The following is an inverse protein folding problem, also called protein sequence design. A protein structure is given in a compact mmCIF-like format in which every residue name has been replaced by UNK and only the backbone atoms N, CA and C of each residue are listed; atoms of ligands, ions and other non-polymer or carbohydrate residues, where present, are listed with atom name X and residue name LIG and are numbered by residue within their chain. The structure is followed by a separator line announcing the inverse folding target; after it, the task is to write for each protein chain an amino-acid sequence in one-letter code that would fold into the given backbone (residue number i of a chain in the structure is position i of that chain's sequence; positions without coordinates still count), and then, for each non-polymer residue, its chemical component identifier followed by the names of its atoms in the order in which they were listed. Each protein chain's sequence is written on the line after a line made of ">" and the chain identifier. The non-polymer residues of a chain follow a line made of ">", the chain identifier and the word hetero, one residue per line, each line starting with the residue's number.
data_IF_608847600897
#
_entry.id   IF_608847600897
#
_cell.length_a   1.000
_cell.length_b   1.000
_cell.length_c   1.000
_cell.angle_alpha   90.00
_cell.angle_beta   90.00
_cell.angle_gamma   90.00
#
_symmetry.space_group_name_H-M   'P 1'
#
loop_
_entity.id
_entity.type
_entity.pdbx_description
1 polymer ?
#
# COMPACT_ATOMS: atom_id res chain seq x y z
N UNK A 1 -32.59 -47.76 96.08
CA UNK A 1 -32.17 -48.63 95.70
C UNK A 1 -31.39 -48.07 94.30
N UNK A 2 -29.74 -48.48 94.46
CA UNK A 2 -29.13 -49.33 94.01
C UNK A 2 -29.27 -50.32 93.00
N UNK A 3 -28.59 -50.07 91.43
CA UNK A 3 -27.02 -50.41 91.85
C UNK A 3 -26.36 -49.73 90.55
N UNK A 4 -25.21 -50.06 90.61
CA UNK A 4 -23.87 -49.96 89.90
C UNK A 4 -23.73 -51.23 88.58
N UNK A 5 -23.49 -50.95 87.71
CA UNK A 5 -22.38 -51.95 87.51
C UNK A 5 -21.88 -51.20 85.82
N UNK A 6 -20.44 -50.79 85.67
CA UNK A 6 -19.77 -49.70 84.91
C UNK A 6 -18.83 -51.15 83.89
N UNK A 7 -18.96 -50.48 83.03
CA UNK A 7 -18.01 -51.50 81.90
C UNK A 7 -17.19 -50.74 81.20
N UNK A 8 -15.91 -50.86 81.88
CA UNK A 8 -14.53 -50.63 81.05
C UNK A 8 -14.45 -50.69 79.48
N UNK A 9 -14.38 -49.17 79.23
CA UNK A 9 -13.61 -48.82 78.00
C UNK A 9 -12.62 -49.26 77.76
N UNK A 10 -12.14 -50.31 77.18
CA UNK A 10 -10.76 -50.45 76.15
C UNK A 10 -9.90 -49.47 75.84
N UNK A 11 -9.38 -48.71 76.45
CA UNK A 11 -8.22 -47.51 75.71
C UNK A 11 -7.20 -49.09 74.81
N UNK A 12 -7.26 -48.17 73.77
CA UNK A 12 -5.77 -48.77 72.72
C UNK A 12 -4.85 -47.84 73.40
N UNK A 13 -3.88 -48.72 74.02
CA UNK A 13 -2.73 -48.39 74.42
C UNK A 13 -1.83 -48.03 72.98
N UNK A 14 -0.85 -46.44 72.60
CA UNK A 14 0.12 -46.65 72.18
C UNK A 14 1.35 -47.40 72.34
N UNK A 15 1.14 -48.74 71.57
CA UNK A 15 3.10 -48.81 71.39
C UNK A 15 3.57 -48.07 71.42
N UNK A 16 4.89 -48.49 73.02
CA UNK A 16 5.81 -47.72 73.04
C UNK A 16 6.89 -48.29 72.28
N UNK A 17 6.63 -47.43 71.22
CA UNK A 17 7.82 -47.41 69.80
C UNK A 17 9.45 -46.99 70.57
N UNK A 18 10.05 -47.53 71.20
CA UNK A 18 11.50 -47.36 71.69
C UNK A 18 12.11 -45.94 71.23
N UNK A 19 12.66 -45.63 71.81
CA UNK A 19 13.53 -44.33 71.66
C UNK A 19 14.97 -45.04 71.07
N UNK A 20 14.60 -44.04 69.22
CA UNK A 20 16.34 -44.52 68.64
C UNK A 20 17.38 -43.89 69.10
N UNK A 21 18.47 -45.03 68.91
CA UNK A 21 19.64 -44.85 69.84
C UNK A 21 20.76 -43.47 68.95
N UNK A 22 20.96 -42.67 69.95
CA UNK A 22 21.94 -41.72 70.04
C UNK A 22 22.73 -41.58 68.17
N UNK A 23 22.77 -43.26 68.09
CA UNK A 23 23.82 -42.93 67.11
C UNK A 23 23.55 -43.02 65.67
N UNK A 24 22.58 -43.19 65.43
CA UNK A 24 21.53 -43.16 64.09
C UNK A 24 21.05 -42.22 63.42
N UNK A 25 21.03 -40.75 64.19
CA UNK A 25 21.06 -39.45 63.58
C UNK A 25 22.23 -38.69 63.11
N UNK A 26 23.22 -39.52 62.73
CA UNK A 26 24.09 -39.41 61.68
C UNK A 26 24.46 -40.30 60.50
N UNK A 27 23.32 -40.90 60.00
CA UNK A 27 23.25 -41.75 58.60
C UNK A 27 22.31 -41.71 57.52
N UNK A 28 21.24 -40.77 57.98
CA UNK A 28 20.03 -40.72 56.93
C UNK A 28 19.08 -39.44 57.87
N UNK A 29 20.19 -37.97 57.62
CA UNK A 29 19.77 -36.86 57.10
C UNK A 29 20.82 -36.11 56.50
N UNK A 30 21.06 -37.17 55.28
CA UNK A 30 21.38 -36.01 54.04
C UNK A 30 20.35 -35.28 53.35
N UNK A 31 20.00 -34.72 53.97
CA UNK A 31 18.75 -33.56 53.41
C UNK A 31 19.13 -33.33 51.99
N UNK A 32 19.25 -34.32 50.90
CA UNK A 32 19.60 -34.17 49.54
C UNK A 32 18.50 -33.07 48.42
N UNK A 33 19.31 -31.77 49.31
CA UNK A 33 19.04 -30.58 48.72
C UNK A 33 19.27 -30.82 46.99
N UNK A 34 18.35 -31.36 45.91
CA UNK A 34 18.09 -30.85 44.94
C UNK A 34 18.24 -30.08 43.98
N UNK A 35 18.90 -28.63 45.05
CA UNK A 35 18.65 -27.45 45.02
C UNK A 35 19.30 -26.98 44.26
N UNK A 36 19.84 -26.26 43.32
CA UNK A 36 20.48 -25.30 42.21
C UNK A 36 21.42 -25.89 41.14
N UNK A 37 20.98 -26.65 40.11
CA UNK A 37 22.09 -26.99 39.21
C UNK A 37 20.99 -26.74 38.42
N UNK A 38 19.54 -27.90 37.77
CA UNK A 38 18.73 -27.45 36.95
C UNK A 38 18.07 -26.29 36.78
N UNK A 39 17.76 -26.07 37.74
CA UNK A 39 16.87 -24.38 37.97
C UNK A 39 17.62 -23.58 38.02
N UNK A 40 19.06 -23.77 38.30
CA UNK A 40 19.90 -22.75 37.30
C UNK A 40 20.61 -22.59 36.21
N UNK A 41 20.28 -24.01 35.39
CA UNK A 41 20.39 -23.83 34.59
C UNK A 41 19.52 -23.31 33.79
N UNK A 42 17.97 -23.86 34.26
CA UNK A 42 16.93 -23.39 33.66
C UNK A 42 16.96 -21.68 33.75
N UNK A 43 16.94 -21.35 34.59
CA UNK A 43 17.56 -19.36 34.87
C UNK A 43 18.20 -18.94 33.79
N UNK A 44 19.23 -19.70 33.57
CA UNK A 44 20.30 -19.30 32.67
C UNK A 44 19.87 -19.50 31.50
N UNK A 45 19.32 -20.50 30.95
CA UNK A 45 18.60 -20.61 29.42
C UNK A 45 17.27 -19.01 29.35
N UNK A 46 16.40 -18.84 30.58
CA UNK A 46 15.38 -18.16 30.32
C UNK A 46 15.89 -16.73 30.38
N UNK A 47 17.22 -16.45 31.44
CA UNK A 47 17.73 -15.02 30.84
C UNK A 47 18.42 -14.53 29.82
N UNK A 48 19.19 -15.54 29.00
CA UNK A 48 20.15 -15.49 27.66
C UNK A 48 19.45 -15.53 27.00
N UNK A 49 18.17 -16.51 26.70
CA UNK A 49 17.88 -16.46 25.10
C UNK A 49 16.25 -15.85 25.10
N UNK A 50 15.47 -15.98 26.71
CA UNK A 50 14.07 -15.99 26.26
C UNK A 50 13.42 -14.33 26.24
N UNK A 51 14.40 -13.87 28.14
CA UNK A 51 14.24 -11.96 28.12
C UNK A 51 14.90 -11.68 27.12
N UNK A 52 15.95 -11.43 25.57
CA UNK A 52 15.97 -10.37 24.98
C UNK A 52 15.30 -11.09 24.22
N UNK A 53 15.03 -12.61 23.76
CA UNK A 53 14.39 -12.37 22.27
C UNK A 53 12.68 -11.59 22.97
N UNK A 54 12.27 -12.13 24.37
CA UNK A 54 10.63 -11.60 24.58
C UNK A 54 10.76 -10.31 24.84
N UNK A 55 12.12 -9.53 25.04
CA UNK A 55 11.95 -7.73 25.16
C UNK A 55 12.16 -7.13 23.57
N UNK A 56 12.48 -8.02 22.70
CA UNK A 56 12.57 -8.22 20.91
C UNK A 56 11.29 -8.33 20.35
N UNK A 57 11.06 -8.67 20.79
CA UNK A 57 9.19 -8.98 20.50
C UNK A 57 8.76 -7.98 20.64
N UNK A 58 8.38 -7.45 22.31
CA UNK A 58 7.71 -6.99 22.58
C UNK A 58 7.82 -5.22 22.88
N UNK A 59 9.27 -5.37 22.42
CA UNK A 59 9.71 -3.84 21.80
C UNK A 59 10.06 -3.81 20.39
N UNK A 60 11.18 -4.16 20.10
CA UNK A 60 11.19 -4.55 18.92
C UNK A 60 10.60 -4.43 17.86
N UNK A 61 9.49 -5.79 18.39
CA UNK A 61 8.31 -5.49 16.96
C UNK A 61 7.14 -4.22 16.36
N UNK A 62 6.93 -3.96 17.78
CA UNK A 62 5.76 -2.63 17.56
C UNK A 62 6.89 -1.12 17.33
N UNK A 63 8.18 -1.40 17.35
CA UNK A 63 9.25 0.52 16.90
C UNK A 63 9.32 -0.45 15.63
N UNK A 64 9.72 -1.27 15.01
CA UNK A 64 9.77 -1.70 13.78
C UNK A 64 8.30 -1.44 12.92
N UNK A 65 6.90 -2.19 13.40
CA UNK A 65 6.00 -1.64 12.90
C UNK A 65 5.69 -0.18 12.54
N UNK A 66 5.65 0.02 14.04
CA UNK A 66 5.75 1.87 13.80
C UNK A 66 6.99 2.90 13.07
N UNK A 67 7.54 2.24 12.80
CA UNK A 67 8.60 2.74 11.90
C UNK A 67 8.43 2.80 10.69
N UNK A 68 7.75 1.41 10.24
CA UNK A 68 7.50 0.95 8.96
C UNK A 68 6.15 1.78 8.13
N UNK A 69 5.52 1.61 9.42
CA UNK A 69 4.02 2.61 8.86
C UNK A 69 4.37 4.00 8.67
N UNK A 70 5.40 4.69 9.49
CA UNK A 70 5.65 5.92 9.48
C UNK A 70 6.24 6.49 7.99
N UNK A 71 7.53 5.34 7.71
CA UNK A 71 8.10 5.68 6.53
C UNK A 71 7.66 4.73 5.04
N UNK A 72 6.72 4.04 5.50
CA UNK A 72 6.27 3.34 4.08
C UNK A 72 4.94 4.04 3.75
N UNK A 73 4.22 4.99 4.85
CA UNK A 73 2.73 5.04 4.29
C UNK A 73 1.73 4.54 4.33
N UNK A 74 0.57 5.12 4.30
CA UNK A 74 -0.72 4.38 4.24
C UNK A 74 -1.09 4.48 2.85
N UNK A 75 -0.85 3.29 2.01
CA UNK A 75 -1.98 2.84 1.00
C UNK A 75 -3.26 3.18 0.73
N UNK A 76 -3.43 3.80 -0.82
CA UNK A 76 -4.92 3.99 -0.96
C UNK A 76 -5.27 3.03 -2.03
N UNK A 77 -6.41 2.04 -2.17
CA UNK A 77 -6.79 1.27 -2.95
C UNK A 77 -7.21 1.77 -4.16
N UNK A 78 -8.13 2.58 -4.06
CA UNK A 78 -8.72 3.49 -4.90
C UNK A 78 -8.78 5.38 -4.75
N UNK A 79 -9.76 5.95 -5.38
CA UNK A 79 -9.39 7.07 -5.57
C UNK A 79 -10.24 8.07 -4.52
N UNK A 80 -11.31 7.08 -3.94
CA UNK A 80 -12.29 7.19 -2.96
C UNK A 80 -11.52 6.95 -1.45
N UNK A 81 -10.48 6.62 -1.48
CA UNK A 81 -9.96 6.33 -0.02
C UNK A 81 -8.70 7.56 0.07
N UNK A 82 -8.51 8.49 -0.51
CA UNK A 82 -7.52 9.56 -0.88
C UNK A 82 -8.41 10.92 -0.01
N UNK A 83 -8.20 11.52 1.42
CA UNK A 83 -8.04 11.96 1.52
C UNK A 83 -8.49 13.54 1.08
N UNK A 84 -9.54 14.67 1.35
CA UNK A 84 -10.01 15.30 0.20
C UNK A 84 -8.84 16.40 0.56
N UNK A 85 -7.75 16.41 2.03
CA UNK A 85 -6.65 17.16 1.76
C UNK A 85 -5.25 17.22 1.38
N UNK A 86 -5.54 15.54 0.76
CA UNK A 86 -3.82 15.49 -0.45
C UNK A 86 -4.80 15.80 -1.66
N UNK A 87 -5.52 15.91 -2.16
CA UNK A 87 -6.36 17.05 -3.42
C UNK A 87 -5.67 18.92 -3.18
N UNK A 88 -6.35 18.96 -1.88
CA UNK A 88 -5.59 20.56 -2.04
C UNK A 88 -4.14 20.82 -1.59
N UNK A 89 -4.21 20.21 -0.94
CA UNK A 89 -2.21 20.41 -0.75
C UNK A 89 -1.02 20.00 -1.83
N UNK A 90 -2.06 19.52 -3.05
CA UNK A 90 -1.38 18.94 -4.12
C UNK A 90 -0.53 17.50 -4.08
N UNK A 91 -0.96 16.16 -2.91
CA UNK A 91 0.26 15.73 -2.42
C UNK A 91 0.65 14.98 -3.66
N UNK A 92 1.94 14.53 -4.16
CA UNK A 92 2.55 13.47 -4.49
C UNK A 92 2.43 12.02 -4.07
N UNK A 93 1.94 11.17 -4.72
CA UNK A 93 1.80 9.64 -4.49
C UNK A 93 2.19 9.24 -5.81
N UNK A 94 2.47 7.82 -5.34
CA UNK A 94 3.84 6.77 -6.33
C UNK A 94 2.87 5.80 -5.85
N UNK A 95 2.95 5.05 -7.86
CA UNK A 95 3.07 4.00 -8.18
C UNK A 95 3.50 3.42 -9.50
N UNK A 96 2.66 2.20 -9.66
CA UNK A 96 3.12 1.16 -11.20
C UNK A 96 1.85 1.78 -11.99
N UNK A 97 2.01 1.53 -12.80
CA UNK A 97 0.77 1.94 -13.96
C UNK A 97 0.32 0.63 -14.65
N UNK A 98 -0.81 -0.15 -14.53
CA UNK A 98 -0.84 -1.13 -14.21
C UNK A 98 -1.78 -1.39 -15.90
N UNK A 99 -2.81 -0.64 -15.98
CA UNK A 99 -3.48 -0.86 -17.50
C UNK A 99 -3.97 0.66 -17.48
N UNK A 100 -4.01 0.68 -18.86
CA UNK A 100 -4.41 1.76 -19.55
C UNK A 100 -5.68 1.12 -20.57
N UNK A 101 -6.74 2.21 -19.94
CA UNK A 101 -8.36 2.23 -20.70
C UNK A 101 -8.51 3.13 -21.74
N UNK A 102 -8.24 4.10 -21.57
CA UNK A 102 -8.38 5.19 -23.13
C UNK A 102 -7.16 5.81 -23.15
N UNK A 103 -7.09 6.73 -23.98
CA UNK A 103 -6.31 7.74 -24.21
C UNK A 103 -5.87 9.01 -23.42
N UNK A 104 -6.60 8.85 -22.51
CA UNK A 104 -6.21 9.93 -21.31
C UNK A 104 -6.43 9.55 -19.87
N UNK A 105 -7.00 7.96 -19.92
CA UNK A 105 -7.08 7.74 -18.62
C UNK A 105 -6.28 6.14 -18.37
N UNK A 106 -5.38 6.12 -16.86
CA UNK A 106 -4.79 4.97 -16.59
C UNK A 106 -5.62 4.68 -15.40
N UNK A 107 -5.11 3.38 -14.98
CA UNK A 107 -4.95 2.72 -13.29
C UNK A 107 -3.60 2.41 -13.12
N UNK A 108 -3.51 3.45 -11.86
CA UNK A 108 -2.41 3.19 -10.52
C UNK A 108 -2.65 1.96 -9.83
N UNK A 109 -1.50 1.19 -9.71
CA UNK A 109 -1.20 0.36 -8.39
C UNK A 109 -0.76 1.27 -7.54
N UNK A 110 -1.10 1.88 -6.66
CA UNK A 110 -0.71 2.83 -5.57
C UNK A 110 0.80 2.04 -4.58
N UNK A 111 1.82 2.32 -4.50
CA UNK A 111 3.04 1.79 -3.99
C UNK A 111 3.76 3.02 -3.11
N UNK A 112 3.14 3.13 -2.02
CA UNK A 112 3.36 3.95 -0.93
C UNK A 112 5.58 4.19 -0.23
N UNK A 113 5.99 3.24 -0.71
CA UNK A 113 7.31 3.08 0.02
C UNK A 113 8.14 1.57 -1.02
N UNK A 114 9.04 1.88 -0.48
CA UNK A 114 9.89 0.76 -0.65
C UNK A 114 9.77 -0.79 -0.57
N UNK A 115 9.73 -1.39 -1.69
CA UNK A 115 9.48 -3.15 -1.19
C UNK A 115 7.75 -3.26 -1.41
N UNK A 116 6.62 -2.32 -1.82
CA UNK A 116 5.36 -2.12 -2.05
C UNK A 116 5.51 -3.08 -3.32
N UNK A 117 6.85 -3.20 -4.43
CA UNK A 117 6.06 -3.12 -5.70
C UNK A 117 6.53 -4.92 -5.55
N UNK A 118 7.97 -5.37 -5.00
CA UNK A 118 8.35 -6.58 -5.13
C UNK A 118 7.39 -8.15 -4.55
N UNK A 119 7.20 -7.32 -3.05
CA UNK A 119 6.31 -8.63 -2.45
C UNK A 119 5.03 -8.53 -2.53
N UNK A 120 4.25 -8.32 -3.36
CA UNK A 120 2.90 -8.65 -3.38
C UNK A 120 2.15 -8.51 -4.62
N UNK A 121 1.56 -9.34 -4.68
CA UNK A 121 0.60 -9.89 -6.15
C UNK A 121 0.20 -8.58 -6.36
N UNK A 122 0.89 -8.34 -7.68
CA UNK A 122 -0.15 -7.34 -8.65
C UNK A 122 -1.52 -7.61 -9.16
N UNK A 123 -2.34 -6.67 -9.00
CA UNK A 123 -3.99 -7.13 -9.31
C UNK A 123 -3.83 -7.60 -10.93
N UNK A 124 -4.23 -8.88 -11.35
CA UNK A 124 -4.41 -8.83 -12.77
C UNK A 124 -6.30 -9.28 -12.95
N UNK A 125 -6.97 -9.54 -12.03
CA UNK A 125 -8.06 -9.76 -12.44
C UNK A 125 -8.77 -8.53 -12.47
N UNK A 126 -9.87 -8.27 -13.35
CA UNK A 126 -10.87 -7.44 -13.36
C UNK A 126 -11.44 -6.69 -12.56
N UNK A 127 -11.85 -7.58 -11.71
CA UNK A 127 -12.84 -7.12 -10.13
C UNK A 127 -11.68 -6.62 -9.54
N UNK A 128 -10.27 -7.01 -9.39
CA UNK A 128 -9.31 -6.63 -8.31
C UNK A 128 -8.69 -5.59 -8.92
N UNK A 129 -8.68 -5.35 -10.46
CA UNK A 129 -8.04 -3.67 -10.99
C UNK A 129 -9.24 -2.35 -10.61
N UNK A 130 -10.56 -3.32 -10.51
CA UNK A 130 -11.87 -1.82 -9.86
C UNK A 130 -11.27 -2.07 -8.75
N UNK A 131 -10.77 -2.76 -7.51
CA UNK A 131 -11.02 -2.34 -6.41
C UNK A 131 -9.57 -1.89 -5.25
N UNK A 132 -8.40 -2.23 -6.58
CA UNK A 132 -7.53 -1.74 -5.66
C UNK A 132 -6.08 -1.21 -6.80
N UNK A 133 -7.11 -0.55 -7.51
CA UNK A 133 -6.13 0.46 -8.17
C UNK A 133 -7.24 1.61 -8.43
N UNK A 134 -6.28 3.00 -8.16
CA UNK A 134 -6.60 4.62 -8.33
C UNK A 134 -7.16 4.62 -9.79
N UNK A 135 -8.18 5.33 -10.31
CA UNK A 135 -8.13 5.62 -11.93
C UNK A 135 -7.75 7.13 -11.67
N UNK A 136 -6.91 7.09 -12.85
CA UNK A 136 -5.69 8.71 -12.90
C UNK A 136 -6.70 8.91 -14.62
N UNK A 137 -6.84 10.12 -14.42
CA UNK A 137 -7.43 10.84 -15.45
C UNK A 137 -6.14 11.88 -15.64
N UNK A 138 -5.67 12.09 -16.83
CA UNK A 138 -4.52 13.09 -17.40
C UNK A 138 -4.89 14.51 -17.11
N UNK A 139 -4.23 15.43 -16.20
CA UNK A 139 -4.69 16.87 -15.62
C UNK A 139 -4.42 17.64 -17.56
N UNK A 140 -5.27 18.70 -17.57
CA UNK A 140 -4.45 19.68 -18.71
C UNK A 140 -4.99 19.11 -20.01
N UNK A 141 -5.15 17.78 -20.36
CA UNK A 141 -5.38 17.39 -21.55
C UNK A 141 -6.48 16.87 -21.96
N UNK A 142 -6.92 16.94 -23.32
CA UNK A 142 -8.01 16.06 -23.80
C UNK A 142 -7.56 15.15 -24.77
N UNK A 143 -7.35 13.66 -24.98
CA UNK A 143 -7.56 12.98 -26.06
C UNK A 143 -8.57 12.51 -26.83
N UNK A 144 -8.33 12.15 -27.97
CA UNK A 144 -9.39 11.41 -28.74
C UNK A 144 -10.02 10.79 -28.21
N UNK A 145 -11.52 10.60 -28.66
CA UNK A 145 -12.46 9.52 -27.85
C UNK A 145 -12.38 8.18 -28.97
N UNK A 146 -12.41 7.03 -28.24
CA UNK A 146 -12.30 5.54 -28.83
C UNK A 146 -13.82 5.50 -29.25
N UNK A 147 -14.16 4.30 -29.76
CA UNK A 147 -15.33 4.25 -30.25
C UNK A 147 -16.11 3.78 -29.05
N UNK A 148 -17.47 3.91 -28.34
CA UNK A 148 -18.41 4.18 -27.57
C UNK A 148 -19.40 3.91 -28.15
N UNK A 149 -20.41 3.06 -27.24
CA UNK A 149 -22.45 2.76 -27.40
C UNK A 149 -22.61 3.59 -28.95
N UNK A 150 -21.75 2.98 -29.82
CA UNK A 150 -22.65 2.82 -31.06
C UNK A 150 -21.86 4.71 -31.51
N UNK A 151 -21.35 4.96 -31.07
CA UNK A 151 -20.35 6.61 -31.90
C UNK A 151 -19.26 5.72 -32.27
N UNK A 152 -18.85 6.34 -33.60
CA UNK A 152 -17.36 5.83 -34.29
C UNK A 152 -16.25 6.42 -33.33
N UNK A 153 -15.04 6.00 -33.41
CA UNK A 153 -14.07 6.53 -33.15
C UNK A 153 -13.41 7.72 -33.63
N UNK A 154 -12.81 8.59 -33.17
CA UNK A 154 -12.85 9.99 -33.31
C UNK A 154 -11.29 9.51 -34.24
N UNK A 155 -10.22 10.15 -35.25
CA UNK A 155 -9.42 9.75 -35.74
C UNK A 155 -8.18 9.78 -34.87
N UNK A 156 -7.12 8.93 -34.86
CA UNK A 156 -6.25 8.85 -33.80
C UNK A 156 -6.10 8.45 -32.38
N UNK A 157 -7.45 8.11 -32.55
CA UNK A 157 -7.80 7.77 -31.21
C UNK A 157 -6.92 6.30 -30.14
N UNK A 158 -6.70 5.30 -31.46
CA UNK A 158 -6.05 3.74 -31.49
C UNK A 158 -4.70 4.74 -31.39
N UNK A 159 -4.16 4.98 -31.62
CA UNK A 159 -2.87 5.95 -32.07
C UNK A 159 -2.33 6.75 -30.36
N UNK A 160 -3.52 7.75 -29.93
CA UNK A 160 -3.46 8.30 -28.91
C UNK A 160 -3.05 7.01 -27.61
N UNK A 161 -4.10 6.45 -27.53
CA UNK A 161 -4.01 5.06 -26.45
C UNK A 161 -2.54 4.06 -26.55
N UNK A 162 -2.03 4.08 -27.61
CA UNK A 162 -0.78 3.03 -27.92
C UNK A 162 0.35 3.59 -27.21
N UNK A 163 0.21 5.39 -28.09
CA UNK A 163 1.40 6.03 -27.21
C UNK A 163 1.23 6.45 -25.57
N UNK A 164 -0.06 6.64 -24.98
CA UNK A 164 -0.16 6.48 -23.21
C UNK A 164 0.12 4.68 -23.16
N UNK A 165 0.27 4.66 -23.40
CA UNK A 165 0.10 2.68 -23.32
C UNK A 165 1.58 2.65 -23.15
N UNK A 166 2.27 2.97 -24.18
CA UNK A 166 3.90 2.83 -24.15
C UNK A 166 4.57 3.67 -23.61
N UNK A 167 4.24 4.50 -22.97
CA UNK A 167 4.60 6.14 -21.74
C UNK A 167 4.56 5.55 -20.56
N UNK A 168 3.30 4.40 -19.84
CA UNK A 168 3.38 4.28 -18.79
C UNK A 168 2.99 2.82 -18.37
N UNK A 169 2.66 1.86 -18.86
CA UNK A 169 2.35 0.64 -18.68
C UNK A 169 3.53 0.43 -18.48
N UNK A 170 3.28 -0.31 -16.94
CA UNK A 170 4.02 -1.44 -15.89
C UNK A 170 5.46 -0.02 -15.51
N UNK A 171 5.72 1.06 -16.18
CA UNK A 171 6.21 1.94 -15.80
C UNK A 171 5.96 2.22 -14.36
N UNK A 172 6.83 3.06 -13.03
CA UNK A 172 6.78 3.73 -12.15
C UNK A 172 6.28 4.91 -12.04
N UNK A 173 5.25 5.81 -11.71
CA UNK A 173 4.74 6.73 -11.75
C UNK A 173 4.60 8.07 -11.02
N UNK A 174 5.07 8.85 -10.86
CA UNK A 174 4.62 10.17 -9.44
C UNK A 174 3.74 10.40 -10.07
N UNK A 175 2.51 11.04 -9.19
CA UNK A 175 1.19 11.34 -9.89
C UNK A 175 1.06 12.62 -8.43
N UNK A 176 0.95 13.68 -9.25
CA UNK A 176 0.81 14.55 -8.75
C UNK A 176 -0.80 15.10 -8.45
N UNK A 177 -1.53 14.91 -7.04
CA UNK A 177 -3.26 14.82 -6.91
C UNK A 177 -3.60 16.45 -7.39
N UNK A 178 -4.18 16.34 -7.64
CA UNK A 178 -5.11 18.20 -8.38
C UNK A 178 -6.75 17.87 -7.95
N UNK A 179 -7.38 17.55 -8.21
CA UNK A 179 -8.90 17.23 -7.87
C UNK A 179 -9.23 15.76 -7.90
N UNK A 180 -10.91 15.81 -7.58
CA UNK A 180 -11.39 14.42 -7.48
C UNK A 180 -12.26 14.67 -8.52
N UNK A 181 -12.52 13.73 -9.66
CA UNK A 181 -13.83 14.03 -10.71
C UNK A 181 -14.79 13.09 -9.90
N UNK A 182 -16.05 13.50 -10.80
CA UNK A 182 -17.36 12.89 -10.20
C UNK A 182 -17.64 11.60 -10.56
N UNK A 183 -16.88 11.11 -11.63
CA UNK A 183 -16.83 9.83 -11.93
C UNK A 183 -15.86 9.07 -10.94
N UNK A 184 -15.25 9.72 -10.02
CA UNK A 184 -14.29 8.88 -9.27
C UNK A 184 -12.97 8.78 -9.31
N UNK A 185 -12.88 9.42 -10.79
CA UNK A 185 -11.11 9.15 -10.64
C UNK A 185 -10.21 10.34 -10.34
N UNK A 186 -9.25 9.98 -10.34
CA UNK A 186 -8.27 11.45 -9.57
C UNK A 186 -7.42 12.18 -11.02
N UNK A 187 -8.11 13.46 -10.87
CA UNK A 187 -7.21 13.82 -12.20
C UNK A 187 -5.90 14.82 -11.46
N UNK A 188 -4.76 14.34 -12.19
CA UNK A 188 -3.44 14.12 -11.75
C UNK A 188 -2.42 14.74 -13.05
N UNK A 189 -1.41 15.53 -12.77
CA UNK A 189 -0.19 15.59 -13.14
C UNK A 189 0.67 14.06 -13.14
N UNK A 190 1.38 13.59 -14.47
CA UNK A 190 1.69 12.42 -13.85
C UNK A 190 2.78 12.82 -14.56
N UNK A 191 4.24 11.96 -13.98
CA UNK A 191 5.69 12.25 -14.02
C UNK A 191 6.37 10.76 -14.55
N UNK A 192 6.66 10.19 -15.48
CA UNK A 192 7.25 8.97 -15.56
C UNK A 192 8.78 8.98 -15.54
N UNK A 193 9.60 8.07 -14.81
CA UNK A 193 11.09 8.02 -14.87
C UNK A 193 11.19 6.79 -15.06
N UNK A 194 11.95 6.80 -16.69
CA UNK A 194 12.39 5.63 -17.29
C UNK A 194 13.75 5.11 -17.34
N UNK A 195 14.41 4.07 -16.17
CA UNK A 195 15.72 3.59 -16.22
C UNK A 195 16.46 3.45 -17.98
N UNK A 196 17.63 3.55 -18.33
CA UNK A 196 18.37 3.97 -17.47
C UNK A 196 18.67 5.41 -17.41
N UNK A 197 17.76 6.60 -17.69
CA UNK A 197 17.99 8.04 -17.73
C UNK A 197 17.25 8.25 -16.56
N UNK A 198 17.85 9.12 -15.86
CA UNK A 198 17.09 10.01 -14.45
C UNK A 198 16.40 10.76 -14.57
N UNK A 199 16.02 11.19 -15.92
CA UNK A 199 14.92 12.58 -16.04
C UNK A 199 13.74 12.16 -16.38
N UNK A 200 12.84 12.71 -15.26
CA UNK A 200 11.23 12.80 -15.59
C UNK A 200 10.76 13.09 -16.59
N UNK A 201 9.59 12.74 -17.34
CA UNK A 201 8.65 13.36 -18.36
C UNK A 201 7.24 13.51 -18.00
N UNK A 202 6.79 14.46 -17.64
CA UNK A 202 5.45 14.61 -17.75
C UNK A 202 4.63 14.61 -18.81
N UNK A 203 3.76 13.26 -18.31
CA UNK A 203 2.25 12.53 -19.10
C UNK A 203 1.96 13.52 -20.56
N UNK A 204 1.00 14.62 -19.86
CA UNK A 204 0.56 14.98 -20.41
C UNK A 204 1.07 16.09 -21.41
N UNK A 205 2.15 16.78 -20.87
CA UNK A 205 2.99 17.39 -22.27
C UNK A 205 3.64 16.66 -23.15
N UNK A 206 3.81 15.01 -23.07
CA UNK A 206 4.66 14.52 -23.62
C UNK A 206 3.33 14.13 -24.68
N UNK A 207 2.02 13.25 -24.58
CA UNK A 207 1.18 13.60 -24.88
C UNK A 207 0.72 14.77 -26.38
N UNK A 208 0.48 16.04 -25.93
CA UNK A 208 0.19 17.14 -26.69
C UNK A 208 1.61 17.33 -27.22
N UNK A 209 3.12 17.26 -26.95
CA UNK A 209 4.12 17.39 -27.78
C UNK A 209 4.10 16.55 -29.13
N UNK A 210 3.38 15.00 -29.00
CA UNK A 210 3.40 14.57 -30.04
C UNK A 210 2.10 14.37 -30.94
N UNK A 211 0.96 15.33 -30.24
CA UNK A 211 -0.22 14.93 -31.03
C UNK A 211 -1.25 14.49 -31.21
N UNK A 212 -1.25 13.93 -29.93
CA UNK A 212 -2.00 12.91 -29.36
C UNK A 212 -3.03 13.23 -28.18
N UNK A 213 -3.05 14.17 -28.02
CA UNK A 213 -4.07 15.22 -27.03
C UNK A 213 -4.09 16.62 -27.72
N UNK A 214 -5.13 17.46 -27.29
CA UNK A 214 -5.10 18.72 -27.11
C UNK A 214 -5.55 19.21 -25.63
N UNK A 215 -4.73 20.28 -25.60
CA UNK A 215 -5.37 20.84 -24.13
C UNK A 215 -6.39 21.31 -23.48
N UNK A 216 -7.12 20.84 -22.38
CA UNK A 216 -8.32 20.90 -22.31
C UNK A 216 -8.58 21.85 -21.92
N UNK A 217 -9.43 22.99 -22.04
CA UNK A 217 -10.03 24.12 -21.71
C UNK A 217 -11.12 24.79 -21.27
N UNK A 218 -11.86 23.82 -20.71
CA UNK A 218 -13.12 23.96 -19.85
C UNK A 218 -13.47 24.57 -18.45
N UNK A 219 -13.99 24.79 -18.72
CA UNK A 219 -14.28 25.55 -16.57
C UNK A 219 -13.93 24.14 -15.57
N UNK A 220 -12.53 24.57 -15.08
CA UNK A 220 -12.38 23.80 -13.87
C UNK A 220 -11.48 23.26 -14.25
N UNK A 221 -10.76 23.43 -15.66
CA UNK A 221 -9.33 22.49 -15.83
C UNK A 221 -8.49 22.73 -14.86
N UNK A 222 -7.33 21.91 -15.07
CA UNK A 222 -6.08 21.86 -13.86
C UNK A 222 -5.10 21.78 -14.60
N UNK A 223 -3.91 22.48 -14.24
CA UNK A 223 -2.67 22.28 -15.03
C UNK A 223 -1.44 21.97 -14.18
N UNK A 224 -1.24 21.83 -13.10
CA UNK A 224 -0.50 21.75 -11.95
C UNK A 224 0.97 22.99 -12.83
N UNK A 225 0.42 24.44 -12.82
CA UNK A 225 1.60 24.76 -13.31
C UNK A 225 2.50 24.76 -14.43
N UNK A 226 1.70 24.06 -15.45
CA UNK A 226 2.25 23.28 -16.86
C UNK A 226 1.61 24.09 -17.72
N UNK A 227 0.32 25.01 -17.71
CA UNK A 227 -0.13 25.44 -18.65
C UNK A 227 0.41 26.46 -19.88
N UNK A 228 1.99 26.59 -19.67
CA UNK A 228 2.53 27.78 -20.58
C UNK A 228 3.86 26.46 -21.36
N UNK A 229 4.03 25.50 -20.56
CA UNK A 229 4.59 24.48 -20.99
C UNK A 229 3.73 23.53 -21.91
N UNK A 230 2.54 23.25 -22.13
CA UNK A 230 1.17 23.06 -22.34
C UNK A 230 1.22 23.76 -24.08
N UNK A 231 1.08 24.42 -23.56
CA UNK A 231 0.68 25.51 -25.33
C UNK A 231 1.93 25.67 -26.10
N UNK A 232 3.28 25.82 -25.27
CA UNK A 232 4.69 25.74 -26.39
C UNK A 232 4.48 24.40 -26.94
N UNK A 233 4.16 23.09 -26.07
CA UNK A 233 4.12 22.00 -26.85
C UNK A 233 2.84 21.46 -27.93
N UNK A 234 1.76 22.46 -27.65
CA UNK A 234 0.61 22.48 -28.67
C UNK A 234 0.88 23.14 -29.99
N UNK A 235 1.92 24.75 -29.77
CA UNK A 235 1.74 24.42 -30.86
C UNK A 235 2.91 24.55 -32.12
N UNK A 236 3.62 23.62 -31.48
CA UNK A 236 4.85 22.96 -32.21
C UNK A 236 4.43 21.39 -32.91
N UNK A 237 3.25 21.14 -31.65
CA UNK A 237 2.50 19.66 -32.45
C UNK A 237 1.89 20.46 -33.55
N UNK A 238 1.23 21.44 -33.62
CA UNK A 238 0.69 22.17 -34.84
C UNK A 238 1.48 22.72 -36.22
N UNK A 239 2.09 23.38 -35.88
CA UNK A 239 3.39 23.71 -36.54
C UNK A 239 3.73 22.33 -37.50
N UNK A 240 4.18 21.44 -36.72
CA UNK A 240 5.04 20.08 -37.32
C UNK A 240 3.77 18.80 -37.73
N UNK A 241 2.24 19.54 -38.27
CA UNK A 241 1.03 19.12 -38.55
C UNK A 241 0.92 17.55 -37.94
N UNK A 242 1.74 16.89 -36.56
CA UNK A 242 1.61 15.74 -35.73
C UNK A 242 0.10 15.12 -35.54
N UNK A 243 -0.30 14.00 -35.50
CA UNK A 243 -0.93 13.21 -34.29
C UNK A 243 -2.30 13.56 -35.45
N UNK A 244 -3.41 14.22 -34.17
CA UNK A 244 -4.69 15.33 -34.64
C UNK A 244 -4.24 16.27 -35.38
N UNK A 245 -3.28 17.05 -35.33
CA UNK A 245 -3.30 18.16 -36.09
C UNK A 245 -2.67 17.82 -37.68
N UNK A 246 -2.27 16.81 -38.04
CA UNK A 246 -2.25 16.25 -39.21
C UNK A 246 -3.68 16.19 -40.24
N UNK A 247 -4.92 15.93 -39.51
CA UNK A 247 -6.26 16.58 -40.63
C UNK A 247 -6.50 17.62 -40.31
N UNK A 248 -7.07 18.10 -41.75
CA UNK A 248 -8.25 19.53 -41.59
C UNK A 248 -9.10 19.35 -40.46
N UNK A 249 -9.77 18.12 -40.42
CA UNK A 249 -11.06 18.02 -39.34
C UNK A 249 -10.64 17.72 -38.75
N UNK A 250 -10.19 17.98 -37.22
CA UNK A 250 -9.67 17.94 -36.16
C UNK A 250 -11.08 18.56 -35.28
N UNK A 251 -11.78 17.73 -34.34
CA UNK A 251 -12.90 18.55 -33.87
C UNK A 251 -12.26 17.88 -32.42
N UNK A 252 -12.51 18.48 -31.13
CA UNK A 252 -12.25 18.51 -29.65
C UNK A 252 -13.18 17.11 -29.94
N UNK A 253 -12.67 16.85 -28.40
CA UNK A 253 -13.35 15.48 -27.78
C UNK A 253 -14.96 16.39 -26.87
N UNK A 254 -14.76 17.29 -26.59
CA UNK A 254 -15.76 17.78 -25.96
C UNK A 254 -16.99 18.24 -27.33
N UNK A 255 -16.87 18.65 -28.52
CA UNK A 255 -17.32 19.26 -29.54
C UNK A 255 -17.82 17.93 -30.38
N UNK A 256 -17.18 16.94 -30.01
CA UNK A 256 -17.37 15.70 -30.78
C UNK A 256 -18.95 14.46 -29.85
N UNK A 257 -18.98 15.23 -28.70
CA UNK A 257 -19.94 14.73 -27.64
C UNK A 257 -20.97 15.39 -27.92
N UNK A 258 -20.92 16.55 -28.13
CA UNK A 258 -22.43 17.71 -28.76
C UNK A 258 -23.02 16.91 -29.89
N UNK A 259 -22.17 16.06 -31.05
CA UNK A 259 -22.75 15.93 -32.23
C UNK A 259 -23.78 14.58 -32.22
#
# INVERSE_FOLDING_TARGET
>A
MSGHQERSNKEITPSQGKTKPSWLRHVFARDVHCEGDEDNFADSVVLALWRPVGLGLVVGVPLCFAFYKCVVGKRYPTAAHIPPEAFTRHQVIRGKAISVGDSDNFRLYHTPGFGWGSWRKIPTTRKELANQTIMIRLAGVDAPEGAHFGMPAQPFSSESKQFLTKMVLGHHVKVELLKRDHYGRAVAMVNVRKPPFFWSKNVSVEMVRSGFASIYDAQGAEYGDLLKTLEKAQEKAKHRRMGIWSSKTHVSPGEHKAK
#
